data_IF_335719822495
#
_entry.id   IF_335719822495
#
_cell.length_a   1.000
_cell.length_b   1.000
_cell.length_c   1.000
_cell.angle_alpha   90.00
_cell.angle_beta   90.00
_cell.angle_gamma   90.00
#
_symmetry.space_group_name_H-M   'P 1'
#
loop_
_entity.id
_entity.type
_entity.pdbx_description
1 polymer ?
#
# COMPACT_ATOMS: atom_id res chain seq x y z
N UNK A 1 -34.41 9.73 -10.59
CA UNK A 1 -34.95 9.92 -9.38
C UNK A 1 -36.13 9.11 -9.68
N UNK A 2 -36.46 8.01 -8.93
CA UNK A 2 -37.42 6.80 -9.40
C UNK A 2 -38.06 6.90 -10.68
N UNK A 3 -37.77 6.40 -11.37
CA UNK A 3 -38.03 5.83 -12.80
C UNK A 3 -39.29 5.21 -12.79
N UNK A 4 -40.24 5.23 -13.48
CA UNK A 4 -41.34 3.93 -13.87
C UNK A 4 -41.22 2.71 -14.20
N UNK A 5 -40.28 1.85 -13.87
CA UNK A 5 -39.98 0.65 -14.42
C UNK A 5 -40.89 -0.22 -14.34
N UNK A 6 -41.07 -0.96 -14.68
CA UNK A 6 -42.30 -2.80 -14.73
C UNK A 6 -42.07 -3.20 -13.45
N UNK A 7 -41.05 -3.62 -13.11
CA UNK A 7 -40.84 -3.99 -11.72
C UNK A 7 -40.86 -2.94 -10.62
N UNK A 8 -40.95 -1.81 -10.66
CA UNK A 8 -41.63 -0.78 -9.82
C UNK A 8 -42.87 -0.66 -9.50
N UNK A 9 -43.43 -0.76 -10.22
CA UNK A 9 -44.79 -0.61 -10.50
C UNK A 9 -45.44 -1.78 -10.15
N UNK A 10 -44.91 -3.01 -10.26
CA UNK A 10 -45.40 -4.28 -9.83
C UNK A 10 -45.20 -4.36 -8.49
N UNK A 11 -44.21 -4.08 -7.95
CA UNK A 11 -44.15 -3.88 -6.35
C UNK A 11 -44.81 -3.31 -5.76
N UNK A 12 -45.13 -1.56 -6.22
CA UNK A 12 -45.80 -0.96 -5.73
C UNK A 12 -47.55 -1.48 -6.03
N UNK A 13 -47.66 -2.23 -6.66
CA UNK A 13 -48.97 -2.85 -7.01
C UNK A 13 -49.56 -3.66 -5.78
N UNK A 14 -48.14 -4.30 -5.93
CA UNK A 14 -48.87 -5.82 -5.08
C UNK A 14 -48.71 -5.10 -3.84
N UNK A 15 -47.69 -4.54 -2.97
CA UNK A 15 -47.96 -3.36 -2.03
C UNK A 15 -49.31 -3.00 -1.48
N UNK A 16 -49.70 -2.41 -2.37
CA UNK A 16 -50.65 -1.60 -2.36
C UNK A 16 -52.24 -2.52 -2.26
N UNK A 17 -52.13 -3.50 -3.29
CA UNK A 17 -53.20 -4.64 -3.46
C UNK A 17 -53.13 -5.52 -2.13
N UNK A 18 -52.13 -5.74 -1.08
CA UNK A 18 -52.12 -6.15 0.63
C UNK A 18 -52.82 -5.04 1.27
N UNK A 19 -53.10 -4.01 1.08
CA UNK A 19 -53.77 -2.85 1.88
C UNK A 19 -55.36 -2.74 1.14
N UNK A 20 -55.80 -3.49 0.56
CA UNK A 20 -56.90 -3.09 -0.51
C UNK A 20 -58.40 -2.62 0.45
N UNK A 21 -58.14 -3.31 1.56
CA UNK A 21 -59.28 -3.63 2.56
C UNK A 21 -59.09 -2.94 3.96
N UNK A 22 -58.28 -1.78 4.28
CA UNK A 22 -57.64 -1.42 5.25
C UNK A 22 -57.29 -0.22 5.63
N UNK A 23 -57.93 0.72 6.49
CA UNK A 23 -57.44 1.95 6.65
C UNK A 23 -56.06 1.94 6.16
N UNK A 24 -56.02 3.35 5.54
CA UNK A 24 -54.98 3.97 5.04
C UNK A 24 -53.99 4.71 6.21
N UNK A 25 -52.99 3.80 7.02
CA UNK A 25 -52.06 3.81 8.10
C UNK A 25 -50.67 4.72 7.37
N UNK A 26 -50.23 5.83 8.23
CA UNK A 26 -49.33 6.89 7.91
C UNK A 26 -48.00 6.42 7.20
N UNK A 27 -47.56 5.48 7.72
CA UNK A 27 -46.60 4.95 7.73
C UNK A 27 -46.09 4.01 6.03
N UNK A 28 -48.06 3.87 5.53
CA UNK A 28 -47.87 2.99 4.39
C UNK A 28 -47.02 3.72 3.06
N UNK A 29 -47.04 4.77 2.93
CA UNK A 29 -46.18 5.67 1.65
C UNK A 29 -44.20 5.36 2.39
N UNK A 30 -44.47 6.22 4.02
CA UNK A 30 -42.70 5.77 4.10
C UNK A 30 -42.39 4.19 3.81
N UNK A 31 -43.31 2.94 4.23
CA UNK A 31 -42.56 1.83 4.26
C UNK A 31 -42.45 1.71 2.38
N UNK A 32 -43.09 2.06 1.51
CA UNK A 32 -42.91 1.81 0.05
C UNK A 32 -41.41 2.16 -0.38
N UNK A 33 -41.78 3.83 0.14
CA UNK A 33 -40.50 4.23 -0.51
C UNK A 33 -38.87 3.58 0.10
N UNK A 34 -39.51 3.07 2.15
CA UNK A 34 -37.89 2.13 2.12
C UNK A 34 -37.81 1.26 1.29
N UNK A 35 -38.90 0.37 1.28
CA UNK A 35 -38.71 -1.11 0.06
C UNK A 35 -38.06 -0.96 -1.52
N UNK A 36 -38.33 0.28 -1.76
CA UNK A 36 -38.14 0.96 -3.08
C UNK A 36 -36.62 1.11 -3.29
N UNK A 37 -36.36 2.01 -1.94
CA UNK A 37 -34.62 2.01 -2.07
C UNK A 37 -33.81 0.98 -1.17
N UNK A 38 -34.15 0.08 -0.61
CA UNK A 38 -33.73 -1.29 -0.22
C UNK A 38 -33.61 -2.01 -1.54
N UNK A 39 -34.51 -1.85 -2.29
CA UNK A 39 -33.67 -3.05 -3.74
C UNK A 39 -33.08 -2.06 -4.31
N UNK A 40 -33.16 -0.96 -4.32
CA UNK A 40 -32.16 0.31 -5.31
C UNK A 40 -31.02 0.20 -5.37
N UNK A 41 -30.19 0.36 -3.18
CA UNK A 41 -29.29 -0.02 -2.96
C UNK A 41 -28.88 -1.08 -3.02
N UNK A 42 -29.31 -2.17 -2.73
CA UNK A 42 -28.65 -3.48 -2.86
C UNK A 42 -27.82 -4.03 -4.05
N UNK A 43 -28.95 -3.76 -5.06
CA UNK A 43 -28.09 -4.30 -6.85
C UNK A 43 -27.52 -2.96 -7.13
N UNK A 44 -27.48 -2.06 -6.89
CA UNK A 44 -26.07 -1.20 -6.51
C UNK A 44 -24.92 -1.74 -6.02
N UNK A 45 -25.06 -2.09 -4.71
CA UNK A 45 -24.26 -2.89 -3.67
C UNK A 45 -23.61 -4.06 -4.48
N UNK A 46 -24.62 -5.31 -5.03
CA UNK A 46 -24.24 -6.10 -5.70
C UNK A 46 -23.27 -6.35 -6.81
N UNK A 47 -23.15 -5.15 -7.65
CA UNK A 47 -22.71 -5.11 -8.84
C UNK A 47 -21.45 -4.65 -8.47
N UNK A 48 -21.19 -3.91 -7.24
CA UNK A 48 -20.33 -2.89 -7.36
C UNK A 48 -19.02 -4.44 -6.29
N UNK A 49 -20.02 -5.26 -5.60
CA UNK A 49 -19.35 -6.18 -4.72
C UNK A 49 -18.44 -6.93 -5.88
N UNK A 50 -19.28 -7.47 -7.10
CA UNK A 50 -18.40 -8.39 -7.81
C UNK A 50 -17.21 -8.02 -8.60
N UNK A 51 -17.51 -6.43 -9.19
CA UNK A 51 -16.44 -5.93 -9.44
C UNK A 51 -15.10 -5.49 -8.44
N UNK A 52 -15.40 -5.33 -6.94
CA UNK A 52 -14.87 -5.13 -5.91
C UNK A 52 -13.56 -6.55 -5.72
N UNK A 53 -14.57 -7.42 -5.36
CA UNK A 53 -13.68 -9.21 -5.41
C UNK A 53 -12.84 -9.81 -6.46
N UNK A 54 -13.44 -9.27 -7.73
CA UNK A 54 -12.42 -9.46 -9.00
C UNK A 54 -11.21 -8.80 -8.91
N UNK A 55 -11.13 -7.58 -8.55
CA UNK A 55 -10.02 -6.76 -8.21
C UNK A 55 -9.06 -6.78 -7.48
N UNK A 56 -9.43 -7.71 -6.14
CA UNK A 56 -9.24 -8.22 -5.17
C UNK A 56 -8.33 -9.32 -5.32
N UNK A 57 -9.08 -10.05 -6.44
CA UNK A 57 -8.11 -11.56 -6.80
C UNK A 57 -7.46 -11.51 -8.08
N UNK A 58 -7.49 -10.08 -8.62
CA UNK A 58 -6.44 -9.16 -9.77
C UNK A 58 -5.19 -9.34 -8.71
N UNK A 59 -5.13 -8.68 -8.09
CA UNK A 59 -4.10 -8.00 -7.46
C UNK A 59 -3.66 -9.39 -6.70
N UNK A 60 -3.94 -10.30 -6.08
CA UNK A 60 -3.13 -11.38 -5.58
C UNK A 60 -3.02 -12.12 -6.32
N UNK A 61 -3.58 -12.40 -7.29
CA UNK A 61 -2.42 -12.95 -8.54
C UNK A 61 -1.53 -12.55 -9.40
N UNK A 62 -1.43 -11.21 -9.46
CA UNK A 62 -0.46 -10.54 -9.86
C UNK A 62 1.03 -10.70 -8.82
N UNK A 63 0.66 -10.53 -7.57
CA UNK A 63 1.37 -10.71 -6.54
C UNK A 63 2.45 -12.02 -6.53
N UNK A 64 1.45 -12.70 -6.63
CA UNK A 64 1.59 -14.30 -6.42
C UNK A 64 2.41 -14.76 -8.03
N UNK A 65 2.64 -13.86 -9.29
CA UNK A 65 2.77 -13.98 -10.89
C UNK A 65 4.31 -13.89 -10.48
N UNK A 66 4.83 -11.92 -9.63
CA UNK A 66 5.77 -11.05 -9.99
C UNK A 66 6.36 -12.16 -9.17
N UNK A 67 5.87 -13.06 -7.64
CA UNK A 67 7.37 -13.76 -6.54
C UNK A 67 7.90 -14.64 -7.74
N UNK A 68 7.65 -15.33 -8.88
CA UNK A 68 7.59 -16.61 -9.52
C UNK A 68 8.63 -15.83 -10.52
N UNK A 69 8.35 -14.67 -11.00
CA UNK A 69 9.42 -14.13 -11.94
C UNK A 69 10.96 -13.28 -11.12
N UNK A 70 11.71 -14.00 -11.12
CA UNK A 70 12.76 -14.24 -11.00
C UNK A 70 13.50 -12.42 -11.50
N UNK A 71 14.66 -12.26 -10.67
CA UNK A 71 15.26 -10.59 -10.77
C UNK A 71 15.32 -9.77 -11.50
N UNK A 72 15.77 -11.29 -12.61
CA UNK A 72 16.63 -10.44 -13.70
C UNK A 72 15.85 -10.19 -15.28
N UNK A 73 14.61 -10.97 -15.79
CA UNK A 73 14.08 -10.71 -17.00
C UNK A 73 13.80 -9.18 -17.62
N UNK A 74 13.25 -8.51 -16.79
CA UNK A 74 12.23 -7.57 -17.58
C UNK A 74 13.07 -5.88 -17.75
N UNK A 75 14.80 -5.72 -17.58
CA UNK A 75 15.69 -4.67 -18.16
C UNK A 75 15.79 -4.82 -19.51
N UNK A 76 15.07 -5.35 -20.48
CA UNK A 76 15.13 -5.39 -21.77
C UNK A 76 14.31 -4.57 -22.90
N UNK A 77 13.49 -3.55 -22.24
CA UNK A 77 12.44 -3.29 -22.97
C UNK A 77 11.91 -1.47 -22.37
N UNK A 78 13.01 -0.89 -22.80
CA UNK A 78 12.46 0.94 -22.31
C UNK A 78 11.49 1.51 -22.36
N UNK A 79 10.87 1.02 -24.15
CA UNK A 79 9.63 1.39 -24.52
C UNK A 79 8.12 0.27 -24.05
N UNK A 80 8.18 -0.59 -23.08
CA UNK A 80 7.65 -1.14 -22.51
C UNK A 80 7.38 -0.58 -20.76
N UNK A 81 8.34 0.22 -20.46
CA UNK A 81 8.13 0.43 -19.35
C UNK A 81 7.12 1.93 -19.15
N UNK A 82 7.27 2.28 -20.09
CA UNK A 82 6.12 3.76 -20.22
C UNK A 82 5.12 3.32 -20.31
N UNK A 83 4.93 2.81 -21.18
CA UNK A 83 3.32 1.89 -21.25
C UNK A 83 3.05 1.29 -20.11
N UNK A 84 3.63 0.79 -19.34
CA UNK A 84 3.85 -0.53 -18.30
C UNK A 84 3.13 0.37 -16.98
N UNK A 85 3.82 1.72 -16.90
CA UNK A 85 3.89 2.82 -15.91
C UNK A 85 2.12 3.50 -16.11
N UNK A 86 1.90 3.87 -17.33
CA UNK A 86 0.65 4.51 -17.72
C UNK A 86 -0.44 3.16 -17.26
N UNK A 87 -0.66 2.47 -17.32
CA UNK A 87 -1.41 1.09 -17.07
C UNK A 87 -1.30 0.74 -15.60
N UNK A 88 -0.43 1.01 -14.81
CA UNK A 88 -0.56 0.36 -13.28
C UNK A 88 -0.81 1.77 -12.70
N UNK A 89 -0.85 3.46 -13.53
CA UNK A 89 -1.44 4.80 -12.98
C UNK A 89 -3.23 4.76 -13.08
N UNK A 90 -3.33 4.10 -14.22
CA UNK A 90 -4.87 4.33 -14.64
C UNK A 90 -5.86 3.08 -13.75
N UNK A 91 -4.75 1.83 -13.49
CA UNK A 91 -5.20 0.83 -12.34
C UNK A 91 -5.73 1.18 -11.34
N UNK A 92 -4.65 2.13 -10.45
CA UNK A 92 -4.59 2.16 -9.16
C UNK A 92 -5.75 3.48 -8.84
N UNK A 93 -6.00 4.30 -9.94
CA UNK A 93 -7.23 5.65 -9.86
C UNK A 93 -8.26 4.69 -10.47
N UNK A 94 -8.58 3.74 -11.00
CA UNK A 94 -9.45 2.89 -10.69
C UNK A 94 -10.16 1.98 -9.77
N UNK A 95 -9.21 1.49 -8.76
CA UNK A 95 -9.69 0.67 -7.42
C UNK A 95 -9.53 1.92 -6.89
N UNK A 96 -8.92 3.25 -6.46
CA UNK A 96 -9.24 4.06 -5.28
C UNK A 96 -10.64 4.79 -5.50
N UNK A 97 -11.26 5.17 -6.97
CA UNK A 97 -12.60 5.14 -7.07
C UNK A 97 -13.48 3.81 -6.92
N UNK A 98 -12.92 3.22 -7.37
CA UNK A 98 -14.12 1.87 -6.51
C UNK A 98 -14.27 1.75 -5.32
N UNK A 99 -13.11 2.27 -4.66
CA UNK A 99 -13.21 2.04 -2.77
C UNK A 99 -13.79 3.40 -2.46
N UNK A 100 -13.51 4.32 -3.04
CA UNK A 100 -14.84 5.99 -2.72
C UNK A 100 -16.11 5.73 -3.03
N UNK A 101 -16.41 4.93 -4.15
CA UNK A 101 -17.61 4.38 -4.97
C UNK A 101 -18.46 4.09 -3.73
N UNK A 102 -17.78 2.46 -3.61
CA UNK A 102 -18.14 1.82 -2.46
C UNK A 102 -18.86 2.41 -0.74
N UNK A 103 -17.62 3.18 -0.56
CA UNK A 103 -17.75 4.05 1.10
C UNK A 103 -18.66 4.70 1.05
N UNK A 104 -19.01 5.72 -0.39
CA UNK A 104 -20.22 6.16 -0.23
C UNK A 104 -21.33 5.39 0.08
N UNK A 105 -21.14 4.57 -0.81
CA UNK A 105 -22.79 3.29 -0.88
C UNK A 105 -22.68 3.05 0.79
N UNK A 106 -22.10 2.67 1.29
CA UNK A 106 -21.91 1.97 2.56
C UNK A 106 -22.57 2.80 3.55
N UNK A 107 -21.93 4.71 3.50
CA UNK A 107 -22.81 5.88 4.47
C UNK A 107 -23.90 5.83 4.06
N UNK A 108 -24.57 6.08 2.87
CA UNK A 108 -25.66 6.17 1.92
C UNK A 108 -26.55 4.86 2.89
N UNK A 109 -26.46 3.53 3.07
CA UNK A 109 -27.49 2.54 3.73
C UNK A 109 -26.94 3.02 5.30
N UNK A 110 -26.06 3.27 5.64
CA UNK A 110 -25.71 3.52 7.68
C UNK A 110 -26.61 4.62 7.37
N UNK A 111 -26.70 5.79 6.86
CA UNK A 111 -28.00 6.79 6.80
C UNK A 111 -29.37 6.23 6.52
N UNK A 112 -29.51 5.24 5.54
CA UNK A 112 -30.97 4.91 5.24
C UNK A 112 -31.98 3.87 6.89
N UNK A 113 -30.66 2.93 7.58
CA UNK A 113 -30.67 2.35 8.50
C UNK A 113 -31.14 3.16 9.70
N UNK A 114 -30.49 3.89 9.83
CA UNK A 114 -30.63 4.92 10.75
C UNK A 114 -32.59 5.45 10.87
N UNK A 115 -32.79 6.15 9.47
CA UNK A 115 -34.14 6.18 9.09
C UNK A 115 -34.74 5.07 9.55
N UNK A 116 -34.81 4.17 9.16
CA UNK A 116 -35.67 2.94 9.17
C UNK A 116 -35.66 2.68 10.79
N UNK A 117 -34.91 2.78 11.90
CA UNK A 117 -34.85 2.38 13.32
C UNK A 117 -35.71 3.85 13.42
N UNK A 118 -35.83 4.99 13.45
CA UNK A 118 -36.89 5.75 13.52
C UNK A 118 -38.15 6.06 12.97
N UNK A 119 -38.50 5.09 12.01
CA UNK A 119 -39.90 5.06 11.46
C UNK A 119 -40.36 3.52 12.38
N UNK A 120 -39.70 2.98 12.62
CA UNK A 120 -40.10 1.82 13.93
C UNK A 120 -40.51 2.47 14.92
N UNK A 121 -39.70 3.24 15.72
CA UNK A 121 -39.98 3.90 17.06
C UNK A 121 -41.44 4.74 16.71
N UNK A 122 -41.05 5.44 15.44
CA UNK A 122 -42.52 6.49 15.33
C UNK A 122 -43.91 5.71 15.19
N UNK A 123 -43.02 4.53 14.59
CA UNK A 123 -44.76 3.65 14.14
C UNK A 123 -45.08 2.70 16.26
N UNK A 124 -44.47 2.92 17.12
CA UNK A 124 -44.70 2.64 18.50
C UNK A 124 -45.10 4.24 18.75
N UNK A 125 -44.74 5.21 19.14
CA UNK A 125 -45.40 6.11 19.08
C UNK A 125 -46.69 6.39 18.68
N UNK A 126 -47.07 5.93 17.19
CA UNK A 126 -48.40 6.17 16.66
C UNK A 126 -49.67 5.54 17.71
N UNK A 127 -48.45 4.29 18.15
CA UNK A 127 -49.70 3.08 18.44
C UNK A 127 -49.99 3.60 19.81
N UNK A 128 -49.16 4.25 20.68
CA UNK A 128 -49.27 5.16 22.04
C UNK A 128 -50.23 5.87 22.03
N UNK A 129 -50.12 6.80 21.23
CA UNK A 129 -50.74 8.73 21.06
C UNK A 129 -52.04 8.88 19.86
N UNK A 130 -51.56 8.46 19.07
CA UNK A 130 -52.98 8.33 17.88
C UNK A 130 -54.00 7.25 17.75
N UNK A 131 -53.13 5.77 18.29
CA UNK A 131 -53.59 4.88 18.03
C UNK A 131 -54.38 4.10 19.57
N UNK A 132 -54.46 5.07 20.08
CA UNK A 132 -54.79 5.02 21.94
C UNK A 132 -55.65 3.59 22.40
N UNK A 133 -55.01 2.32 23.12
CA UNK A 133 -56.31 1.37 22.84
C UNK A 133 -57.41 1.81 23.98
N UNK A 134 -58.90 1.99 24.14
CA UNK A 134 -59.80 1.73 24.63
C UNK A 134 -59.89 1.72 26.09
N UNK A 135 -60.13 2.90 27.15
CA UNK A 135 -59.84 2.39 28.43
C UNK A 135 -60.85 1.34 28.57
N UNK A 136 -60.43 0.88 30.24
CA UNK A 136 -60.56 -0.51 30.42
C UNK A 136 -62.15 -0.74 30.84
N UNK A 137 -62.77 0.75 30.34
CA UNK A 137 -63.87 0.78 31.54
C UNK A 137 -65.07 0.68 29.90
N UNK A 138 -64.19 0.59 28.74
CA UNK A 138 -65.43 0.45 27.43
C UNK A 138 -65.93 -0.70 27.22
N UNK A 139 -66.91 -1.30 26.94
CA UNK A 139 -67.75 -1.96 26.29
C UNK A 139 -66.86 -2.93 25.28
N UNK A 140 -67.06 -4.04 25.39
CA UNK A 140 -66.24 -5.08 24.48
C UNK A 140 -66.73 -5.18 23.22
N UNK A 141 -65.74 -4.09 22.18
CA UNK A 141 -66.18 -4.08 20.52
C UNK A 141 -66.11 -2.74 20.24
N UNK A 142 -65.80 -2.07 21.28
CA UNK A 142 -65.86 -0.67 20.85
C UNK A 142 -64.18 0.22 20.61
N UNK A 143 -63.30 -1.23 19.80
CA UNK A 143 -62.00 -0.97 19.34
C UNK A 143 -61.62 -0.07 18.23
N UNK A 144 -62.14 1.59 17.63
CA UNK A 144 -62.15 1.70 16.71
C UNK A 144 -60.80 1.67 15.72
N UNK A 145 -59.70 1.54 16.56
CA UNK A 145 -58.20 1.19 15.77
C UNK A 145 -57.51 0.27 16.24
N UNK A 146 -58.41 -0.84 16.28
CA UNK A 146 -57.76 -2.02 16.46
C UNK A 146 -56.45 -2.80 15.23
N UNK A 147 -57.28 -2.42 13.92
CA UNK A 147 -56.49 -2.65 12.94
C UNK A 147 -55.59 -1.98 12.13
N UNK A 148 -55.73 -0.82 12.55
CA UNK A 148 -54.43 0.48 12.51
C UNK A 148 -53.04 -0.18 13.57
N UNK A 149 -53.09 -0.17 14.33
CA UNK A 149 -52.69 -1.05 15.54
C UNK A 149 -52.07 -2.09 15.05
N UNK A 150 -52.43 -3.06 14.37
CA UNK A 150 -52.04 -4.29 13.92
C UNK A 150 -51.46 -4.37 13.03
N UNK A 151 -51.83 -2.89 11.78
CA UNK A 151 -51.00 -2.66 10.55
C UNK A 151 -49.67 -2.33 10.81
N UNK A 152 -49.61 -0.73 12.19
CA UNK A 152 -48.32 -0.44 12.62
C UNK A 152 -47.59 -1.35 13.00
N UNK A 153 -47.82 -2.55 14.04
CA UNK A 153 -47.31 -3.34 14.42
C UNK A 153 -46.56 -4.25 13.08
N UNK A 154 -47.37 -4.92 12.08
CA UNK A 154 -46.75 -5.05 11.43
C UNK A 154 -45.49 -4.60 10.33
N UNK A 155 -46.18 -3.15 10.59
CA UNK A 155 -44.80 -2.24 9.58
C UNK A 155 -43.61 -2.39 10.78
N UNK A 156 -43.58 -2.09 12.16
CA UNK A 156 -42.59 -2.04 13.05
C UNK A 156 -41.93 -3.38 12.55
N UNK A 157 -42.32 -4.52 12.78
CA UNK A 157 -41.82 -5.46 12.34
C UNK A 157 -40.81 -5.69 11.33
N UNK A 158 -41.44 -5.07 9.67
CA UNK A 158 -40.86 -5.13 8.78
C UNK A 158 -39.82 -4.02 8.56
N UNK A 159 -39.67 -3.07 9.20
CA UNK A 159 -38.63 -1.77 9.22
C UNK A 159 -37.69 -2.48 10.24
N UNK A 160 -37.78 -3.41 11.50
CA UNK A 160 -36.53 -3.94 11.93
C UNK A 160 -36.02 -4.90 11.38
N UNK A 161 -36.56 -5.84 10.41
CA UNK A 161 -36.52 -6.91 9.23
C UNK A 161 -35.31 -6.19 8.22
N UNK A 162 -35.93 -5.01 7.87
CA UNK A 162 -35.23 -4.25 7.04
C UNK A 162 -33.85 -3.92 7.14
N UNK A 163 -33.70 -3.34 8.89
CA UNK A 163 -32.62 -2.58 9.50
C UNK A 163 -31.38 -3.93 9.49
N UNK A 164 -32.08 -4.93 10.18
CA UNK A 164 -31.09 -6.15 10.04
C UNK A 164 -30.69 -6.79 8.55
N UNK A 165 -31.38 -6.42 7.53
CA UNK A 165 -30.72 -7.11 6.09
C UNK A 165 -30.13 -5.76 6.08
N UNK A 166 -30.33 -4.26 6.34
CA UNK A 166 -28.92 -3.19 5.82
C UNK A 166 -27.75 -3.66 6.71
N UNK A 167 -28.03 -3.62 7.42
CA UNK A 167 -26.99 -3.91 8.93
C UNK A 167 -25.94 -5.35 8.31
N UNK A 168 -26.61 -6.45 7.35
CA UNK A 168 -25.67 -7.72 6.85
C UNK A 168 -24.94 -6.66 5.54
N UNK A 169 -26.05 -5.83 5.11
CA UNK A 169 -25.14 -5.32 3.60
C UNK A 169 -24.23 -4.51 3.86
N UNK A 170 -24.26 -3.53 5.21
CA UNK A 170 -23.12 -2.76 5.68
C UNK A 170 -22.04 -3.52 6.53
N UNK A 171 -22.14 -4.63 6.87
CA UNK A 171 -20.97 -5.50 7.47
C UNK A 171 -19.94 -6.15 5.68
N UNK A 172 -21.41 -5.95 5.13
CA UNK A 172 -20.48 -6.91 3.51
C UNK A 172 -19.67 -5.61 3.03
N UNK A 173 -20.01 -4.61 3.05
CA UNK A 173 -19.21 -3.41 2.70
C UNK A 173 -17.82 -3.29 3.20
N UNK A 174 -18.05 -3.34 4.65
CA UNK A 174 -16.83 -3.32 5.47
C UNK A 174 -16.07 -4.33 5.46
N UNK A 175 -16.55 -5.81 5.23
CA UNK A 175 -15.24 -7.04 4.81
C UNK A 175 -14.61 -6.81 3.63
N UNK A 176 -15.38 -6.03 2.24
CA UNK A 176 -15.07 -5.76 1.02
C UNK A 176 -14.14 -4.45 0.58
N UNK A 177 -14.27 -3.31 1.90
CA UNK A 177 -13.11 -2.38 2.15
C UNK A 177 -11.78 -2.70 2.68
N UNK A 178 -12.14 -3.26 3.96
CA UNK A 178 -10.78 -4.10 4.66
C UNK A 178 -10.14 -5.18 3.45
N UNK A 179 -11.05 -6.04 2.69
CA UNK A 179 -10.45 -6.71 1.85
C UNK A 179 -9.29 -6.32 0.69
N UNK A 180 -9.69 -4.98 -0.11
CA UNK A 180 -9.14 -3.83 -0.52
C UNK A 180 -8.09 -3.40 -0.26
N UNK A 181 -7.82 -2.71 1.34
CA UNK A 181 -7.35 -2.16 1.84
C UNK A 181 -6.01 -2.79 1.99
N UNK A 182 -6.63 -4.48 2.41
CA UNK A 182 -5.33 -5.26 3.06
C UNK A 182 -4.42 -5.69 1.39
N UNK A 183 -5.38 -5.67 0.43
CA UNK A 183 -4.76 -6.50 -0.74
C UNK A 183 -3.49 -5.61 -0.89
N UNK A 184 -4.11 -4.10 -0.71
CA UNK A 184 -3.49 -2.30 -1.26
C UNK A 184 -2.47 -2.51 -0.86
N UNK A 185 -2.37 -2.94 0.65
CA UNK A 185 -1.07 -3.04 1.44
C UNK A 185 -0.01 -3.70 1.26
N UNK A 186 -0.66 -5.25 1.08
CA UNK A 186 0.07 -6.00 0.77
C UNK A 186 1.20 -5.80 -0.13
N UNK A 187 0.40 -5.21 -1.73
CA UNK A 187 1.11 -4.68 -3.21
C UNK A 187 2.11 -3.83 -2.83
N UNK A 188 1.83 -2.62 -1.96
CA UNK A 188 3.08 -1.80 -1.63
C UNK A 188 4.02 -2.67 -0.66
N UNK A 189 3.85 -3.21 -0.04
CA UNK A 189 4.69 -4.21 1.11
C UNK A 189 5.72 -5.16 0.14
N UNK A 190 4.96 -5.49 -0.58
CA UNK A 190 5.78 -6.74 -1.97
C UNK A 190 6.91 -5.48 -2.36
N UNK A 191 5.93 -4.68 -3.29
CA UNK A 191 7.46 -4.15 -4.10
C UNK A 191 8.40 -3.28 -3.32
N UNK A 192 8.31 -2.68 -1.93
CA UNK A 192 9.20 -3.00 -0.99
C UNK A 192 10.24 -3.74 -0.27
N UNK A 193 9.67 -4.86 -0.52
CA UNK A 193 10.26 -5.79 -0.26
C UNK A 193 11.23 -6.09 -1.22
N UNK A 194 10.97 -5.96 -2.77
CA UNK A 194 11.97 -6.15 -3.85
C UNK A 194 12.84 -5.08 -3.89
N UNK A 195 12.57 -3.86 -4.08
CA UNK A 195 13.39 -2.70 -3.59
C UNK A 195 14.54 -2.58 -2.67
N UNK A 196 14.19 -3.63 -1.05
CA UNK A 196 15.11 -3.55 -0.20
C UNK A 196 16.25 -5.24 -0.95
N UNK A 197 16.07 -5.91 -1.30
CA UNK A 197 16.39 -7.17 -2.37
C UNK A 197 17.28 -6.13 -3.40
N UNK A 198 16.87 -5.32 -3.88
CA UNK A 198 17.72 -4.91 -5.13
C UNK A 198 18.60 -3.93 -4.53
N UNK A 199 18.13 -2.80 -3.13
CA UNK A 199 19.50 -2.26 -3.17
C UNK A 199 20.26 -3.04 -2.03
N UNK A 200 19.92 -4.07 -1.58
CA UNK A 200 20.88 -4.93 -0.78
C UNK A 200 21.79 -5.48 -2.01
N UNK A 201 21.50 -6.03 -3.34
CA UNK A 201 22.04 -6.32 -4.65
C UNK A 201 23.34 -5.03 -5.02
N UNK A 202 22.49 -4.30 -5.09
CA UNK A 202 23.21 -3.19 -5.59
C UNK A 202 24.75 -2.77 -4.53
N UNK A 203 24.17 -2.74 -3.07
CA UNK A 203 24.82 -2.66 -2.18
C UNK A 203 26.69 -3.39 -2.10
N UNK A 204 26.22 -5.15 -2.58
CA UNK A 204 26.81 -5.50 -2.51
C UNK A 204 28.07 -5.59 -4.27
N UNK A 205 27.50 -5.09 -5.17
CA UNK A 205 28.30 -4.80 -6.61
C UNK A 205 28.98 -3.39 -6.26
N UNK A 206 28.57 -1.97 -5.51
CA UNK A 206 29.16 -1.24 -5.33
C UNK A 206 29.98 -1.96 -3.99
N UNK A 207 30.23 -2.18 -3.17
CA UNK A 207 31.37 -2.84 -2.21
C UNK A 207 32.57 -3.48 -3.13
N UNK A 208 32.23 -4.23 -3.68
CA UNK A 208 33.17 -4.98 -5.17
C UNK A 208 33.46 -4.06 -5.96
N UNK A 209 32.98 -2.99 -6.45
CA UNK A 209 33.71 -1.60 -7.24
C UNK A 209 34.46 -1.26 -6.16
N UNK A 210 33.82 -0.66 -4.89
CA UNK A 210 34.83 0.15 -4.33
C UNK A 210 36.43 -0.70 -3.81
N UNK A 211 36.47 -1.91 -3.73
CA UNK A 211 37.81 -2.69 -3.91
C UNK A 211 38.77 -3.08 -5.01
N UNK A 212 38.05 -2.61 -6.30
CA UNK A 212 38.39 -2.04 -7.29
C UNK A 212 39.28 -0.62 -7.19
N UNK A 213 37.91 -0.10 -7.14
CA UNK A 213 38.84 1.30 -7.04
C UNK A 213 39.98 1.64 -6.15
N UNK A 214 40.31 0.71 -4.63
CA UNK A 214 41.26 0.92 -4.17
C UNK A 214 42.23 0.18 -4.85
N UNK A 215 42.25 -0.38 -5.76
CA UNK A 215 43.46 -1.21 -6.69
C UNK A 215 44.04 -0.44 -7.48
N UNK A 216 43.18 0.68 -8.42
CA UNK A 216 43.83 1.64 -8.55
C UNK A 216 44.65 2.60 -8.12
N UNK A 217 43.89 2.95 -6.98
CA UNK A 217 44.71 4.28 -5.97
C UNK A 217 45.69 4.28 -5.91
N UNK A 218 46.48 2.03 -5.65
CA UNK A 218 47.29 1.40 -4.88
C UNK A 218 48.37 1.59 -6.12
N UNK A 219 48.09 1.49 -7.02
CA UNK A 219 49.05 1.55 -8.65
C UNK A 219 49.51 2.71 -8.73
N UNK A 220 48.52 3.81 -8.90
CA UNK A 220 49.23 5.32 -8.75
C UNK A 220 49.94 5.67 -7.67
N UNK A 221 49.68 5.02 -6.20
CA UNK A 221 50.68 5.66 -5.42
C UNK A 221 51.85 4.78 -5.74
N UNK A 222 51.84 3.59 -5.94
CA UNK A 222 53.25 3.06 -6.47
C UNK A 222 54.09 3.95 -7.22
N UNK A 223 53.37 4.64 -8.62
CA UNK A 223 54.32 5.09 -9.54
C UNK A 223 54.37 6.54 -8.87
N UNK A 224 53.99 7.42 -8.42
CA UNK A 224 53.63 8.31 -7.93
C UNK A 224 55.31 9.19 -7.50
N UNK A 225 55.64 8.10 -6.10
CA UNK A 225 57.26 8.39 -5.86
C UNK A 225 58.21 8.06 -6.81
N UNK A 226 57.74 7.12 -7.26
CA UNK A 226 58.84 6.28 -8.47
C UNK A 226 59.11 7.15 -9.84
N UNK A 227 58.29 7.94 -10.22
CA UNK A 227 58.05 8.86 -11.16
C UNK A 227 58.45 10.23 -10.86
N UNK A 228 58.40 10.66 -9.54
CA UNK A 228 59.10 12.57 -8.86
C UNK A 228 60.42 11.96 -8.80
N UNK A 229 60.81 10.71 -8.66
CA UNK A 229 62.37 10.50 -8.30
C UNK A 229 63.14 10.15 -9.65
N UNK A 230 62.48 9.34 -10.79
CA UNK A 230 62.98 9.59 -12.57
C UNK A 230 63.10 11.01 -12.70
N UNK A 231 61.80 11.56 -12.63
CA UNK A 231 61.65 13.39 -12.87
C UNK A 231 62.74 14.50 -12.28
N UNK A 232 62.97 14.63 -11.08
CA UNK A 232 64.27 15.05 -10.48
C UNK A 232 65.45 14.67 -10.79
N UNK A 233 65.64 13.29 -11.28
CA UNK A 233 67.26 12.75 -11.71
C UNK A 233 67.15 12.97 -12.96
N UNK A 234 66.57 12.84 -13.62
CA UNK A 234 66.56 13.37 -15.16
C UNK A 234 66.67 15.31 -15.48
N UNK A 235 66.07 15.40 -14.64
CA UNK A 235 66.42 17.39 -14.35
C UNK A 235 68.02 17.63 -13.93
N UNK A 236 68.37 16.43 -13.33
CA UNK A 236 69.64 17.25 -12.29
C UNK A 236 70.95 16.47 -12.35
N UNK A 237 70.51 15.00 -13.44
CA UNK A 237 72.44 14.05 -12.81
C UNK A 237 72.80 13.22 -14.20
N UNK A 238 72.28 14.04 -15.89
CA UNK A 238 73.01 13.78 -16.58
C UNK A 238 74.02 15.12 -17.25
N UNK A 239 74.90 14.90 -16.26
CA UNK A 239 76.27 16.09 -17.17
C UNK A 239 77.18 15.47 -17.75
N UNK A 240 76.92 15.63 -19.24
CA UNK A 240 77.46 14.66 -20.06
C UNK A 240 78.86 15.63 -20.38
N UNK A 241 79.63 16.58 -19.77
CA UNK A 241 80.55 17.15 -20.34
C UNK A 241 81.49 16.31 -19.54
N UNK A 242 82.56 15.56 -20.29
CA UNK A 242 83.64 14.91 -19.77
C UNK A 242 85.31 15.56 -19.26
N UNK A 243 85.88 15.26 -18.63
CA UNK A 243 87.19 15.14 -18.72
C UNK A 243 87.72 13.96 -17.82
N UNK A 244 88.06 13.08 -18.63
CA UNK A 244 89.66 12.55 -18.33
C UNK A 244 89.24 11.17 -17.30
N UNK A 245 89.32 10.13 -17.84
CA UNK A 245 89.81 8.53 -17.45
C UNK A 245 90.16 8.60 -15.68
N UNK A 246 88.47 7.36 -15.89
CA UNK A 246 88.64 6.21 -14.93
C UNK A 246 87.37 6.30 -14.67
N UNK A 247 86.57 5.18 -14.74
CA UNK A 247 85.50 4.58 -14.09
C UNK A 247 84.13 5.13 -13.94
N UNK A 248 83.43 4.54 -15.35
CA UNK A 248 81.59 5.53 -15.42
C UNK A 248 80.50 4.72 -15.42
N UNK A 249 81.09 4.00 -13.68
CA UNK A 249 79.97 3.75 -13.15
C UNK A 249 80.70 3.91 -11.33
N UNK A 250 79.50 5.28 -11.32
CA UNK A 250 79.68 5.85 -9.91
C UNK A 250 78.78 5.47 -9.09
N UNK A 251 79.44 4.53 -8.01
CA UNK A 251 78.67 4.22 -6.35
C UNK A 251 77.48 5.39 -5.81
N UNK A 252 77.11 6.12 -6.85
CA UNK A 252 75.97 6.81 -6.53
C UNK A 252 74.39 6.25 -6.70
N UNK A 253 74.58 5.61 -7.92
CA UNK A 253 73.55 4.82 -8.45
C UNK A 253 72.72 3.68 -7.67
N UNK A 254 74.13 3.12 -6.67
CA UNK A 254 73.41 1.74 -5.70
C UNK A 254 72.37 2.43 -4.56
N UNK A 255 73.40 3.91 -3.95
CA UNK A 255 72.34 4.82 -3.51
C UNK A 255 71.13 5.21 -3.94
N UNK A 256 70.94 5.58 -4.72
CA UNK A 256 69.72 6.19 -5.43
C UNK A 256 68.46 4.62 -5.68
N UNK A 257 69.08 3.65 -6.26
CA UNK A 257 68.25 2.34 -5.94
C UNK A 257 67.93 2.01 -3.99
N UNK A 258 68.74 2.58 -2.95
CA UNK A 258 68.55 1.65 -1.79
C UNK A 258 67.00 3.09 -1.38
N UNK A 259 67.54 4.47 -2.03
CA UNK A 259 66.59 5.61 -1.50
C UNK A 259 65.18 5.30 -1.88
N UNK A 260 64.87 5.07 -3.20
CA UNK A 260 64.07 4.88 -3.73
C UNK A 260 63.09 3.81 -3.39
N UNK A 261 63.58 2.44 -3.15
CA UNK A 261 63.44 1.33 -2.46
C UNK A 261 62.56 2.18 -0.40
N UNK A 262 63.45 2.63 -0.18
CA UNK A 262 62.99 2.62 1.06
C UNK A 262 61.78 3.79 0.96
N UNK A 263 61.53 5.16 0.67
CA UNK A 263 60.80 5.88 -0.15
C UNK A 263 59.20 5.26 -0.41
N UNK A 264 59.85 3.97 -0.95
CA UNK A 264 58.70 3.47 -1.86
C UNK A 264 57.91 2.85 -0.85
N UNK A 265 58.87 1.50 0.27
CA UNK A 265 58.45 1.33 1.29
C UNK A 265 58.19 1.87 2.22
N UNK A 266 58.50 2.82 2.76
CA UNK A 266 57.84 3.85 3.40
C UNK A 266 56.09 4.10 3.38
N UNK A 267 55.94 4.42 1.95
CA UNK A 267 54.51 4.87 1.82
C UNK A 267 53.73 3.68 1.81
N UNK A 268 53.99 2.59 1.12
CA UNK A 268 53.08 1.45 1.35
C UNK A 268 53.27 0.94 2.73
N UNK A 269 53.77 1.51 3.63
CA UNK A 269 53.59 0.41 4.99
C UNK A 269 52.85 1.52 5.73
N UNK A 270 52.97 2.89 5.03
CA UNK A 270 51.79 3.54 5.56
C UNK A 270 50.68 4.04 5.52
N UNK A 271 50.06 3.24 3.95
CA UNK A 271 49.23 3.37 3.72
C UNK A 271 48.37 2.13 4.43
N UNK A 272 49.69 0.47 3.92
CA UNK A 272 48.54 -0.72 4.56
C UNK A 272 48.29 -0.39 5.83
N UNK A 273 49.01 0.27 7.03
CA UNK A 273 48.84 0.79 7.91
C UNK A 273 47.20 1.66 7.97
N UNK A 274 47.68 2.51 7.52
CA UNK A 274 46.11 3.07 7.84
C UNK A 274 45.00 2.55 7.38
N UNK A 275 45.36 2.09 6.10
CA UNK A 275 43.90 1.34 5.44
C UNK A 275 43.52 -0.14 6.82
N UNK A 276 44.22 -0.65 7.05
CA UNK A 276 43.83 -1.81 8.56
C UNK A 276 43.38 -1.13 8.79
N UNK A 277 43.80 -0.02 9.62
CA UNK A 277 43.13 0.80 10.57
C UNK A 277 41.35 1.13 10.27
N UNK A 278 41.52 1.95 9.14
CA UNK A 278 40.16 2.06 8.83
C UNK A 278 39.32 0.88 8.64
N UNK A 279 39.57 0.02 8.30
CA UNK A 279 38.58 -1.21 8.48
C UNK A 279 38.32 -1.80 9.80
N UNK A 280 39.23 -1.46 10.80
CA UNK A 280 38.83 -1.93 12.02
C UNK A 280 38.16 -1.08 13.02
N UNK A 281 38.29 0.03 12.53
CA UNK A 281 36.88 1.32 12.70
C UNK A 281 36.01 1.13 12.24
N UNK A 282 35.55 0.51 10.98
CA UNK A 282 34.62 0.10 10.30
C UNK A 282 33.77 -0.71 10.59
N UNK A 283 34.60 -2.04 11.34
CA UNK A 283 34.10 -3.48 12.03
C UNK A 283 33.69 -2.88 13.24
N UNK A 284 34.27 -2.28 13.74
CA UNK A 284 33.69 -2.39 15.25
C UNK A 284 32.63 -1.20 15.07
N UNK A 285 32.23 -0.21 14.42
CA UNK A 285 31.01 0.56 14.09
C UNK A 285 29.51 -0.88 13.76
N UNK A 286 29.98 -1.56 13.00
CA UNK A 286 29.08 -2.19 12.41
C UNK A 286 28.79 -3.33 13.54
N UNK A 287 29.40 -3.86 14.42
CA UNK A 287 29.24 -4.75 15.55
C UNK A 287 28.42 -4.12 16.26
N UNK A 288 28.74 -2.55 16.48
CA UNK A 288 28.06 -1.93 17.98
C UNK A 288 26.66 -1.58 17.71
N UNK A 289 26.71 -1.24 16.28
CA UNK A 289 25.15 -1.31 15.55
C UNK A 289 24.35 -2.38 15.53
N UNK A 290 24.95 -3.88 15.68
CA UNK A 290 24.75 -5.06 15.30
C UNK A 290 24.28 -5.48 16.90
N UNK A 291 24.92 -4.69 18.20
CA UNK A 291 24.37 -5.19 19.18
C UNK A 291 23.43 -4.20 19.65
N UNK A 292 23.58 -2.82 19.15
CA UNK A 292 22.46 -2.03 19.39
C UNK A 292 20.55 -2.60 18.85
N UNK A 293 20.89 -3.13 18.00
CA UNK A 293 19.89 -3.76 17.27
C UNK A 293 19.00 -5.08 18.03
N UNK A 294 20.16 -5.61 18.67
CA UNK A 294 19.32 -7.09 19.53
C UNK A 294 19.00 -6.45 20.85
N UNK A 295 19.31 -5.55 21.68
CA UNK A 295 19.05 -5.05 22.67
C UNK A 295 17.77 -3.61 22.60
N UNK A 296 17.15 -3.49 21.41
CA UNK A 296 16.20 -2.52 20.89
C UNK A 296 14.65 -3.87 20.74
N UNK A 297 15.11 -5.30 20.54
CA UNK A 297 14.37 -5.86 20.26
C UNK A 297 13.93 -6.90 21.60
N UNK A 298 14.46 -6.87 22.49
CA UNK A 298 14.17 -7.52 23.85
C UNK A 298 13.97 -6.70 25.17
#
# INVERSE_FOLDING_TARGET
>A
MYGCKAQTIDLVSRILRKFQDQALHPLLIPMVFAELERKRLFGMLDRKQTSLQQRILDLENKLRGESQSGILENAKNAQSAENADITAQTRDCESTKLWIDVSSLKNGLESLKDQLVKMAEHSEELAATVFKPPPAESAPGTDQYAEERKTGERFAIRLREMVTEFDSKVRSCDSLLGGMTLAAQMESNYYTRRDAKVAIIIANLTKKDGSQMRSISLLGMLFLPGTFLATLFSASFFNWTAASSKEVISPWIALYCALTVALTSMTVWRMKKWMAQEEEKAARQIRDEVNNDKDSIV
#
